data_IF_634477682912
#
_entry.id   IF_634477682912
#
_cell.length_a   1.000
_cell.length_b   1.000
_cell.length_c   1.000
_cell.angle_alpha   90.00
_cell.angle_beta   90.00
_cell.angle_gamma   90.00
#
_symmetry.space_group_name_H-M   'P 1'
#
loop_
_entity.id
_entity.type
_entity.pdbx_description
1 polymer ?
#
# COMPACT_ATOMS: atom_id res chain seq x y z
N UNK A 1 -13.37 -16.50 -7.74
CA UNK A 1 -11.98 -16.77 -6.95
C UNK A 1 -11.20 -15.71 -7.38
N UNK A 2 -10.12 -15.40 -6.89
CA UNK A 2 -8.93 -14.43 -7.14
C UNK A 2 -7.87 -15.39 -7.89
N UNK A 3 -7.04 -14.70 -8.34
CA UNK A 3 -5.85 -15.23 -8.93
C UNK A 3 -4.83 -15.45 -7.80
N UNK A 4 -4.10 -16.37 -8.27
CA UNK A 4 -2.75 -16.62 -7.03
C UNK A 4 -1.49 -16.95 -7.82
N UNK A 5 -0.43 -16.22 -7.76
CA UNK A 5 0.41 -15.94 -8.01
C UNK A 5 2.19 -16.61 -7.30
N UNK A 6 2.45 -17.31 -7.35
CA UNK A 6 3.86 -18.14 -7.03
C UNK A 6 4.61 -18.46 -7.57
N UNK A 7 5.33 -18.46 -8.89
CA UNK A 7 6.16 -18.58 -9.36
C UNK A 7 7.29 -17.14 -10.14
N UNK A 8 8.42 -18.12 -8.95
CA UNK A 8 9.44 -17.00 -9.09
C UNK A 8 9.66 -16.29 -10.41
N UNK A 9 9.95 -14.46 -10.55
CA UNK A 9 9.89 -13.74 -11.67
C UNK A 9 8.71 -13.46 -12.50
N UNK A 10 7.76 -14.23 -11.86
CA UNK A 10 6.38 -13.86 -12.95
C UNK A 10 6.03 -12.38 -13.00
N UNK A 11 5.97 -12.27 -14.36
CA UNK A 11 5.65 -10.59 -14.96
C UNK A 11 4.66 -10.74 -15.34
N UNK A 12 3.33 -9.37 -15.02
CA UNK A 12 2.29 -9.70 -15.16
C UNK A 12 1.57 -7.96 -15.84
N UNK A 13 1.31 -7.92 -17.45
CA UNK A 13 1.25 -6.53 -18.38
C UNK A 13 0.41 -6.45 -18.83
N UNK A 14 -0.45 -5.04 -18.67
CA UNK A 14 -1.63 -4.59 -19.53
C UNK A 14 -3.26 -5.21 -18.59
N UNK A 15 -3.28 -5.93 -17.51
CA UNK A 15 -4.08 -6.65 -17.56
C UNK A 15 -5.08 -6.83 -16.63
N UNK A 16 -6.56 -6.83 -15.99
CA UNK A 16 -7.30 -6.73 -14.90
C UNK A 16 -7.57 -7.64 -14.06
N UNK A 17 -7.42 -8.11 -12.87
CA UNK A 17 -7.80 -8.99 -12.11
C UNK A 17 -8.68 -8.19 -11.02
N UNK A 18 -9.65 -9.05 -11.22
CA UNK A 18 -11.16 -8.86 -10.48
C UNK A 18 -11.54 -9.79 -9.37
N UNK A 19 -11.91 -9.12 -8.46
CA UNK A 19 -12.88 -9.85 -7.56
C UNK A 19 -14.72 -9.47 -7.02
N UNK A 20 -15.19 -9.97 -7.65
CA UNK A 20 -16.70 -8.96 -7.63
C UNK A 20 -17.78 -9.48 -6.77
N UNK A 21 -17.03 -10.29 -5.50
CA UNK A 21 -18.04 -10.40 -4.73
C UNK A 21 -18.46 -9.47 -3.62
N UNK A 22 -18.15 -8.46 -3.47
CA UNK A 22 -18.42 -7.18 -2.84
C UNK A 22 -18.55 -6.84 -2.02
N UNK A 23 -18.92 -5.92 -0.81
CA UNK A 23 -18.56 -5.36 0.29
C UNK A 23 -19.22 -5.99 1.50
N UNK A 24 -20.55 -7.26 1.43
CA UNK A 24 -21.12 -7.23 1.69
C UNK A 24 -20.90 -9.09 2.00
N UNK A 25 -19.60 -9.83 1.30
CA UNK A 25 -18.94 -10.90 1.64
C UNK A 25 -17.94 -10.65 2.50
N UNK A 26 -17.29 -9.66 2.94
CA UNK A 26 -15.75 -9.30 4.04
C UNK A 26 -15.03 -9.59 2.68
N UNK A 27 -13.92 -10.12 3.32
CA UNK A 27 -12.42 -10.54 2.48
C UNK A 27 -12.75 -11.57 1.36
N UNK A 28 -12.55 -10.72 0.34
CA UNK A 28 -12.78 -11.50 -1.44
C UNK A 28 -11.30 -10.72 -1.93
N UNK A 29 -9.75 -11.49 -1.86
CA UNK A 29 -8.97 -11.19 -2.53
C UNK A 29 -8.94 -11.43 -4.50
N UNK A 30 -8.59 -10.09 -4.88
CA UNK A 30 -8.41 -10.80 -6.53
C UNK A 30 -6.91 -10.98 -6.19
N UNK A 31 -5.90 -10.46 -6.30
CA UNK A 31 -4.62 -11.34 -6.03
C UNK A 31 -4.09 -11.90 -5.05
N UNK A 32 -3.41 -13.19 -4.98
CA UNK A 32 -2.59 -13.22 -3.61
C UNK A 32 -1.23 -13.10 -4.42
N UNK A 33 -0.22 -12.43 -3.78
CA UNK A 33 0.89 -12.99 -4.33
C UNK A 33 2.41 -13.50 -4.06
N UNK A 34 2.57 -14.42 -3.72
CA UNK A 34 4.09 -15.41 -3.29
C UNK A 34 4.77 -15.56 -4.10
N UNK A 35 5.39 -14.91 -5.52
CA UNK A 35 5.96 -14.67 -5.42
C UNK A 35 7.20 -14.02 -5.44
N UNK A 36 8.61 -14.68 -5.47
CA UNK A 36 9.45 -13.79 -4.94
C UNK A 36 9.89 -12.64 -6.50
N UNK A 37 10.47 -11.70 -6.75
CA UNK A 37 11.02 -11.10 -8.12
C UNK A 37 9.66 -10.65 -8.44
N UNK A 38 8.84 -10.98 -8.56
CA UNK A 38 7.48 -10.90 -9.47
C UNK A 38 7.00 -8.88 -10.04
N UNK A 39 6.33 -8.84 -11.25
CA UNK A 39 6.45 -7.32 -11.47
C UNK A 39 4.86 -7.65 -11.89
N UNK A 40 4.46 -6.52 -11.72
CA UNK A 40 2.89 -6.35 -12.25
C UNK A 40 3.10 -4.67 -12.80
N UNK A 41 2.90 -4.47 -14.33
CA UNK A 41 3.14 -2.98 -14.97
C UNK A 41 1.54 -2.89 -15.85
N UNK A 42 1.18 -1.70 -15.50
CA UNK A 42 -0.34 -1.48 -15.49
C UNK A 42 -1.03 -2.21 -16.04
N UNK A 43 -1.22 -3.03 -14.51
CA UNK A 43 -2.12 -4.20 -14.43
C UNK A 43 -3.08 -3.06 -13.34
N UNK A 44 -4.64 -3.61 -13.23
CA UNK A 44 -5.54 -3.36 -12.45
C UNK A 44 -5.94 -4.22 -11.27
N UNK A 45 -6.13 -3.78 -9.95
CA UNK A 45 -6.31 -4.91 -9.14
C UNK A 45 -7.89 -4.25 -8.35
N UNK A 46 -8.96 -4.79 -8.66
CA UNK A 46 -10.33 -4.58 -8.93
C UNK A 46 -10.81 -5.06 -7.65
N UNK A 47 -11.74 -4.83 -6.25
CA UNK A 47 -12.14 -5.47 -5.45
C UNK A 47 -12.56 -4.79 -4.04
N UNK A 48 -13.00 -5.11 -2.90
CA UNK A 48 -13.52 -4.09 -1.80
C UNK A 48 -12.53 -4.86 -0.69
N UNK A 49 -12.48 -5.50 0.15
CA UNK A 49 -11.52 -5.73 1.38
C UNK A 49 -11.28 -6.77 1.13
N UNK A 50 -9.84 -6.64 1.46
CA UNK A 50 -8.88 -7.30 0.98
C UNK A 50 -7.57 -7.68 -0.24
N UNK A 51 -8.24 -7.04 -1.55
CA UNK A 51 -7.98 -6.94 -2.65
C UNK A 51 -6.82 -7.34 -3.18
N UNK A 52 -5.89 -6.56 -2.91
CA UNK A 52 -4.52 -6.82 -3.45
C UNK A 52 -3.58 -8.01 -1.73
N UNK A 53 -3.25 -9.21 -1.76
CA UNK A 53 -2.46 -9.52 -0.74
C UNK A 53 -1.14 -10.02 -1.42
N UNK A 54 -0.18 -8.77 -0.63
CA UNK A 54 1.54 -8.90 -1.16
C UNK A 54 1.89 -9.90 0.02
N UNK A 55 1.44 -11.02 -0.15
CA UNK A 55 1.95 -12.22 1.05
C UNK A 55 3.19 -12.14 1.30
N UNK A 56 4.11 -12.06 0.65
CA UNK A 56 5.17 -12.44 0.64
C UNK A 56 6.58 -12.15 -0.39
N UNK A 57 7.58 -12.04 -0.09
CA UNK A 57 8.61 -12.52 -0.79
C UNK A 57 9.19 -10.66 -1.70
N UNK A 58 9.87 -10.17 -2.40
CA UNK A 58 10.26 -9.15 -3.08
C UNK A 58 9.36 -8.64 -4.36
N UNK A 59 8.48 -7.66 -4.54
CA UNK A 59 7.36 -7.78 -5.36
C UNK A 59 7.44 -6.05 -5.83
N UNK A 60 7.53 -5.86 -7.09
CA UNK A 60 7.13 -4.58 -7.95
C UNK A 60 5.96 -4.27 -8.30
N UNK A 61 5.24 -3.64 -8.02
CA UNK A 61 4.01 -2.61 -8.74
C UNK A 61 4.27 -1.50 -9.70
N UNK A 62 4.48 -1.23 -10.78
CA UNK A 62 4.39 0.18 -11.22
C UNK A 62 3.56 0.10 -12.13
N UNK A 63 2.84 1.92 -12.26
CA UNK A 63 2.06 2.15 -13.08
C UNK A 63 0.41 1.43 -12.93
N UNK A 64 -0.01 0.71 -11.66
CA UNK A 64 -1.29 -0.23 -11.44
C UNK A 64 -2.23 0.83 -10.93
N UNK A 65 -3.49 0.63 -11.34
CA UNK A 65 -4.83 0.69 -10.36
C UNK A 65 -4.75 -0.14 -9.50
N UNK A 66 -5.36 0.17 -8.32
CA UNK A 66 -5.66 -0.36 -7.48
C UNK A 66 -6.80 0.29 -6.41
N UNK A 67 -7.88 -1.05 -6.39
CA UNK A 67 -9.12 -0.20 -6.04
C UNK A 67 -9.28 -0.94 -4.76
N UNK A 68 -10.15 -0.54 -3.55
CA UNK A 68 -10.79 -1.66 -2.03
C UNK A 68 -10.95 -0.33 -1.42
N UNK A 69 -11.19 -1.25 -0.16
CA UNK A 69 -11.79 -0.35 1.15
C UNK A 69 -11.38 -0.70 2.24
N UNK A 70 -11.31 -1.95 2.83
CA UNK A 70 -10.68 -2.68 4.45
C UNK A 70 -9.36 -3.30 3.97
N UNK A 71 -8.58 -2.61 4.53
CA UNK A 71 -6.67 -3.44 4.08
C UNK A 71 -6.49 -3.85 2.57
N UNK A 72 -7.09 -2.83 1.70
CA UNK A 72 -7.24 -3.03 0.63
C UNK A 72 -5.64 -3.86 -0.22
N UNK A 73 -4.51 -3.06 0.53
CA UNK A 73 -3.39 -3.61 0.21
C UNK A 73 -2.51 -4.37 1.39
N UNK A 74 -2.60 -5.66 1.75
CA UNK A 74 -2.23 -6.24 2.90
C UNK A 74 -1.60 -7.00 2.87
N UNK A 75 -0.31 -7.57 3.65
CA UNK A 75 0.58 -8.64 3.55
C UNK A 75 2.01 -8.55 4.02
N UNK A 76 2.84 -9.18 3.97
CA UNK A 76 4.13 -8.98 4.35
C UNK A 76 5.48 -9.35 3.41
N UNK A 77 5.48 -9.04 2.33
CA UNK A 77 6.07 -8.80 1.45
C UNK A 77 6.93 -7.62 1.38
N UNK A 78 8.00 -7.95 0.78
CA UNK A 78 8.81 -6.43 0.53
C UNK A 78 8.15 -5.63 -0.43
N UNK A 79 7.49 -4.76 -0.56
CA UNK A 79 6.53 -4.41 -1.77
C UNK A 79 6.87 -3.29 -2.11
N UNK A 80 7.27 -2.56 -3.09
CA UNK A 80 7.49 -1.58 -3.77
C UNK A 80 5.98 -0.90 -4.86
N UNK A 81 5.50 -0.18 -4.33
CA UNK A 81 4.54 0.58 -5.67
C UNK A 81 5.05 2.25 -6.17
N UNK A 82 5.04 2.30 -7.54
CA UNK A 82 5.42 2.92 -8.12
C UNK A 82 4.85 3.78 -8.83
N UNK A 83 4.18 4.96 -9.43
CA UNK A 83 3.38 5.46 -9.86
C UNK A 83 2.13 5.03 -10.19
N UNK A 84 1.65 4.31 -9.16
CA UNK A 84 0.17 3.54 -9.09
C UNK A 84 -0.84 4.29 -8.50
N UNK A 85 -2.05 4.37 -8.87
CA UNK A 85 -3.20 4.97 -8.14
C UNK A 85 -3.91 4.52 -7.10
N UNK A 86 -4.36 4.66 -5.72
CA UNK A 86 -5.01 3.61 -5.12
C UNK A 86 -5.98 4.41 -4.74
N UNK A 87 -6.83 3.60 -5.23
CA UNK A 87 -8.61 4.29 -5.52
C UNK A 87 -9.41 3.52 -4.10
N UNK A 88 -9.45 4.22 -3.14
CA UNK A 88 -10.83 3.70 -2.22
C UNK A 88 -11.99 3.73 -2.72
N UNK A 89 -12.62 3.00 -2.21
CA UNK A 89 -13.93 2.49 -2.86
C UNK A 89 -14.78 3.48 -1.90
N UNK A 90 -16.56 3.25 -1.91
CA UNK A 90 -17.77 3.21 -0.68
C UNK A 90 -17.53 1.81 -0.16
N UNK A 91 -17.59 1.92 1.28
CA UNK A 91 -17.51 0.58 2.22
C UNK A 91 -19.14 0.08 2.12
N UNK A 92 -19.00 -0.42 2.94
CA UNK A 92 -20.89 -0.49 4.06
C UNK A 92 -20.75 0.33 4.90
N UNK A 93 -21.97 0.67 5.35
CA UNK A 93 -22.12 1.20 6.32
C UNK A 93 -21.27 1.12 7.45
N UNK A 94 -21.02 2.21 8.08
CA UNK A 94 -19.98 2.41 9.63
C UNK A 94 -18.77 1.46 9.40
N UNK A 95 -18.19 0.85 8.51
CA UNK A 95 -16.90 0.67 8.22
C UNK A 95 -15.70 1.99 7.68
N UNK A 96 -14.40 1.65 8.40
CA UNK A 96 -13.68 2.07 8.24
C UNK A 96 -12.69 1.66 6.93
N UNK A 97 -12.63 3.00 6.00
CA UNK A 97 -11.31 2.34 4.61
C UNK A 97 -9.34 2.39 5.58
N UNK A 98 -8.51 1.57 4.78
CA UNK A 98 -7.28 1.58 5.30
C UNK A 98 -6.89 1.15 3.96
N UNK A 99 -6.00 2.06 3.22
CA UNK A 99 -4.98 1.71 2.33
C UNK A 99 -4.29 0.43 2.14
N UNK A 100 -3.45 -0.07 3.75
CA UNK A 100 -2.48 -0.72 3.31
C UNK A 100 -2.77 -1.76 5.14
N UNK A 101 -2.67 -2.41 5.47
CA UNK A 101 -2.53 -3.49 6.19
C UNK A 101 -1.15 -4.40 6.38
N UNK A 102 -0.16 -3.58 6.64
CA UNK A 102 1.24 -4.47 7.27
C UNK A 102 1.18 -5.42 8.02
N UNK A 103 1.99 -6.32 7.77
CA UNK A 103 1.65 -7.82 8.38
C UNK A 103 3.18 -8.12 8.80
N UNK A 104 4.09 -7.38 9.46
CA UNK A 104 5.65 -7.46 9.77
C UNK A 104 5.23 -7.97 11.04
N UNK A 105 6.08 -9.22 11.74
CA UNK A 105 5.30 -9.77 12.72
C UNK A 105 7.06 -9.60 13.63
N UNK A 106 8.12 -9.67 13.24
CA UNK A 106 8.98 -10.09 13.31
C UNK A 106 10.01 -8.92 13.25
N UNK A 107 10.71 -7.99 13.80
CA UNK A 107 11.66 -7.00 13.39
C UNK A 107 12.64 -6.90 12.97
N UNK A 108 13.44 -8.66 12.55
CA UNK A 108 14.04 -8.79 11.80
C UNK A 108 14.11 -9.33 10.12
N UNK A 109 12.85 -9.21 10.30
CA UNK A 109 12.12 -9.41 8.57
C UNK A 109 12.37 -8.02 8.05
N UNK A 110 12.80 -8.52 6.68
CA UNK A 110 13.13 -7.35 5.88
C UNK A 110 12.21 -6.39 4.84
N UNK A 111 10.59 -7.03 5.15
CA UNK A 111 9.68 -6.66 4.56
C UNK A 111 8.77 -5.01 5.07
N UNK A 112 8.22 -4.80 4.34
CA UNK A 112 7.04 -3.45 4.58
C UNK A 112 6.63 -3.65 2.89
N UNK A 113 6.04 -2.31 2.93
CA UNK A 113 5.08 -1.53 1.53
C UNK A 113 5.78 -0.28 1.55
N UNK A 114 6.22 0.14 0.69
CA UNK A 114 6.49 0.99 -0.06
C UNK A 114 5.68 1.53 -1.00
N UNK A 115 5.43 3.17 -0.73
CA UNK A 115 4.45 3.61 -1.64
C UNK A 115 5.31 4.87 -2.39
N UNK A 116 5.82 4.69 -3.26
CA UNK A 116 6.20 6.22 -3.77
C UNK A 116 5.73 6.84 -5.15
N UNK A 117 5.73 7.89 -5.16
CA UNK A 117 5.30 8.81 -6.00
C UNK A 117 3.81 8.41 -6.96
N UNK A 118 3.36 7.77 -5.99
CA UNK A 118 1.85 7.26 -6.41
C UNK A 118 0.34 8.36 -5.91
N UNK A 119 -0.51 8.01 -6.12
CA UNK A 119 -1.60 8.77 -6.38
C UNK A 119 -2.97 8.47 -5.41
N UNK A 120 -3.14 8.80 -4.31
CA UNK A 120 -4.25 8.06 -2.86
C UNK A 120 -5.16 8.89 -3.11
N UNK A 121 -6.17 8.72 -4.13
CA UNK A 121 -7.72 9.23 -4.11
C UNK A 121 -8.80 8.74 -3.64
N UNK A 122 -10.28 8.88 -3.68
CA UNK A 122 -11.14 8.53 -3.71
C UNK A 122 -11.65 7.59 -4.99
N UNK A 123 -12.41 6.91 -5.24
CA UNK A 123 -13.04 6.22 -6.48
C UNK A 123 -14.08 7.02 -6.61
N UNK A 124 -14.65 6.84 -8.34
CA UNK A 124 -16.18 7.60 -8.17
C UNK A 124 -17.10 7.69 -6.93
N UNK A 125 -17.43 6.51 -6.98
CA UNK A 125 -18.36 6.41 -5.63
C UNK A 125 -18.46 6.62 -4.47
N UNK A 126 -16.92 6.69 -3.79
CA UNK A 126 -16.62 7.67 -2.71
C UNK A 126 -16.45 9.06 -2.79
N UNK A 127 -15.82 9.73 -3.99
CA UNK A 127 -16.19 11.26 -4.10
C UNK A 127 -17.29 11.93 -4.25
N UNK A 128 -18.36 10.68 -4.23
CA UNK A 128 -19.46 11.74 -4.29
C UNK A 128 -19.78 12.43 -2.89
N UNK A 129 -19.26 11.25 -1.98
CA UNK A 129 -19.25 11.68 -0.28
C UNK A 129 -18.72 11.29 0.64
N UNK A 130 -17.73 12.13 0.35
CA UNK A 130 -16.13 11.93 1.76
C UNK A 130 -16.46 11.55 2.84
N UNK A 131 -17.32 12.57 3.39
CA UNK A 131 -17.73 12.62 4.66
C UNK A 131 -18.62 10.78 5.07
N UNK A 132 -18.71 10.55 4.09
CA UNK A 132 -19.65 9.25 4.10
C UNK A 132 -18.71 7.91 4.95
N UNK A 133 -17.20 8.46 4.82
CA UNK A 133 -16.41 7.11 5.07
C UNK A 133 -14.87 7.95 5.58
N UNK A 134 -14.46 7.10 6.53
CA UNK A 134 -13.02 7.85 6.70
C UNK A 134 -12.57 7.19 5.92
N UNK A 135 -11.36 7.21 6.00
CA UNK A 135 -10.29 6.36 4.98
C UNK A 135 -8.87 6.91 5.28
N UNK A 136 -7.81 5.98 5.92
CA UNK A 136 -6.51 6.31 6.23
C UNK A 136 -5.51 5.46 5.47
N UNK A 137 -4.25 6.09 5.79
CA UNK A 137 -3.18 5.59 4.55
C UNK A 137 -2.97 4.19 5.66
N UNK A 138 -3.09 3.41 6.54
CA UNK A 138 -3.54 2.04 6.99
C UNK A 138 -3.51 1.84 8.18
N UNK A 139 -3.14 0.66 9.00
CA UNK A 139 -2.95 0.15 10.11
C UNK A 139 -2.64 -1.19 10.22
N UNK A 140 -2.03 -1.43 11.74
CA UNK A 140 -0.96 -1.84 11.92
C UNK A 140 -1.75 -3.57 12.33
N UNK A 141 -1.57 -4.44 10.98
CA UNK A 141 -2.12 -5.79 11.13
C UNK A 141 -1.22 -6.70 12.18
N UNK A 142 -0.47 -6.28 12.11
CA UNK A 142 1.07 -7.02 13.14
C UNK A 142 1.83 -5.80 13.96
N UNK A 143 2.08 -6.87 14.91
CA UNK A 143 2.78 -5.54 16.19
C UNK A 143 4.41 -5.04 15.25
N UNK A 144 4.89 -5.05 14.43
CA UNK A 144 6.20 -4.69 13.61
C UNK A 144 5.72 -4.32 12.04
N UNK A 145 4.50 -3.52 11.95
CA UNK A 145 4.23 -3.34 11.08
C UNK A 145 4.85 -2.51 10.34
N UNK A 146 5.26 -1.88 9.15
CA UNK A 146 5.84 -0.99 7.97
C UNK A 146 5.79 -1.12 6.95
N UNK A 147 4.96 0.55 7.00
CA UNK A 147 4.26 0.84 5.66
C UNK A 147 5.27 2.73 5.28
N UNK A 148 5.54 2.81 4.48
CA UNK A 148 6.04 4.27 4.14
C UNK A 148 5.13 4.83 2.75
N UNK A 149 4.66 6.27 3.07
CA UNK A 149 4.11 6.58 2.11
C UNK A 149 5.07 8.08 1.69
N UNK A 150 5.37 7.78 0.26
CA UNK A 150 6.42 8.83 0.39
C UNK A 150 6.47 10.20 -1.49
N UNK A 151 6.95 10.86 -1.32
CA UNK A 151 6.32 11.70 -2.57
C UNK A 151 5.34 10.95 -3.74
N UNK A 152 4.46 11.25 -3.09
CA UNK A 152 3.07 10.75 -3.31
C UNK A 152 1.52 11.84 -3.30
N UNK A 153 0.87 11.79 -4.04
CA UNK A 153 -0.18 12.75 -3.82
C UNK A 153 -1.60 12.41 -3.00
N UNK A 154 -2.10 12.51 -1.79
CA UNK A 154 -3.09 12.10 -0.94
C UNK A 154 -3.91 13.20 -1.23
N UNK A 155 -4.93 12.64 -1.79
CA UNK A 155 -6.44 13.54 -1.95
C UNK A 155 -6.71 13.61 -0.26
N UNK A 156 -8.25 14.18 -0.66
CA UNK A 156 -8.77 14.91 0.98
C UNK A 156 -9.56 13.76 1.70
N UNK A 157 -9.59 12.85 0.84
CA UNK A 157 -10.39 11.73 1.64
C UNK A 157 -9.41 11.06 2.76
N UNK A 158 -8.52 11.55 3.18
CA UNK A 158 -7.48 10.97 3.93
C UNK A 158 -7.79 11.77 5.39
N UNK A 159 -7.87 10.93 6.52
CA UNK A 159 -8.60 11.25 7.67
C UNK A 159 -7.03 12.68 8.34
N UNK A 160 -7.13 13.29 8.86
CA UNK A 160 -6.19 14.22 9.62
C UNK A 160 -5.19 13.34 10.37
N UNK A 161 -5.90 12.28 10.88
CA UNK A 161 -5.06 11.56 11.91
C UNK A 161 -4.06 10.77 10.83
N UNK A 162 -4.29 10.41 9.47
CA UNK A 162 -3.53 9.80 8.64
C UNK A 162 -3.55 8.30 8.67
N UNK A 163 -3.30 7.26 10.07
CA UNK A 163 -3.79 6.30 10.53
C UNK A 163 -4.34 5.28 11.41
N UNK A 164 -4.81 4.58 11.31
CA UNK A 164 -5.67 3.75 11.77
C UNK A 164 -5.32 2.87 13.30
N UNK A 165 -5.84 3.00 14.38
CA UNK A 165 -5.49 2.00 15.08
C UNK A 165 -5.96 0.55 14.80
N UNK A 166 -5.11 -0.53 14.98
CA UNK A 166 -5.98 -1.91 14.88
C UNK A 166 -6.88 -2.60 15.85
N UNK A 167 -6.41 -2.92 17.13
CA UNK A 167 -6.58 -2.33 18.60
C UNK A 167 -6.24 -1.89 19.82
N UNK A 168 -6.84 -0.38 20.09
CA UNK A 168 -6.40 0.39 21.10
C UNK A 168 -4.82 0.62 21.23
N UNK A 169 -3.87 0.19 22.22
CA UNK A 169 -2.74 0.75 21.87
C UNK A 169 -1.58 -1.05 21.22
N UNK A 170 -2.35 -1.69 20.69
CA UNK A 170 -1.33 -2.71 20.65
C UNK A 170 -0.08 -2.54 19.20
N UNK A 171 1.38 -2.58 19.81
CA UNK A 171 2.15 -2.05 18.53
C UNK A 171 2.64 -0.79 18.62
N UNK A 172 1.87 0.26 18.91
CA UNK A 172 1.78 1.20 18.17
C UNK A 172 3.34 1.89 18.32
N UNK A 173 4.45 1.38 19.17
CA UNK A 173 5.49 1.83 19.80
C UNK A 173 6.64 1.24 18.76
N UNK A 174 6.22 -0.06 18.33
CA UNK A 174 6.95 -0.83 17.55
C UNK A 174 6.78 -1.20 16.08
N UNK A 175 5.62 -0.33 15.42
CA UNK A 175 5.24 -0.18 14.15
C UNK A 175 6.25 0.54 13.38
N UNK A 176 6.16 0.96 12.15
CA UNK A 176 7.39 2.00 11.41
C UNK A 176 6.29 2.83 10.94
N UNK A 177 5.40 3.89 10.60
CA UNK A 177 5.08 4.51 9.49
C UNK A 177 5.21 5.57 9.22
N UNK A 178 5.93 6.09 8.23
CA UNK A 178 6.69 7.29 7.61
C UNK A 178 5.57 7.79 6.14
N UNK A 179 5.65 9.21 6.65
CA UNK A 179 5.52 10.16 5.54
C UNK A 179 6.65 10.79 5.42
N UNK A 180 7.11 10.76 4.11
CA UNK A 180 7.94 11.90 3.13
C UNK A 180 7.96 12.76 1.82
N UNK A 181 7.78 13.91 1.97
CA UNK A 181 7.41 14.50 0.74
C UNK A 181 6.21 14.68 -0.11
N UNK A 182 5.05 14.35 0.79
CA UNK A 182 4.15 13.91 0.46
C UNK A 182 3.08 15.47 0.10
N UNK A 183 2.52 15.37 -1.67
CA UNK A 183 1.17 16.67 -1.26
C UNK A 183 0.16 16.24 -2.05
N UNK A 184 -0.43 17.62 -1.88
CA UNK A 184 -1.95 17.26 -1.82
C UNK A 184 -2.52 17.31 -0.77
N UNK A 185 -3.93 17.93 -0.69
CA UNK A 185 -4.67 18.29 0.19
C UNK A 185 -4.93 17.30 1.50
N UNK A 186 -4.63 16.08 1.25
CA UNK A 186 -4.76 15.27 2.99
C UNK A 186 -3.37 14.99 2.94
N UNK A 187 -1.94 15.55 2.59
CA UNK A 187 -0.71 14.71 2.89
C UNK A 187 -0.36 16.46 4.30
N UNK A 188 -1.30 16.83 4.63
CA UNK A 188 -0.78 18.23 5.78
C UNK A 188 -0.83 16.89 6.96
N UNK A 189 0.44 17.35 7.76
CA UNK A 189 0.96 15.95 8.68
C UNK A 189 0.95 16.67 10.32
N UNK A 190 0.43 17.54 9.99
CA UNK A 190 0.26 18.58 11.93
C UNK A 190 -0.77 18.14 12.61
N UNK A 191 -1.92 17.28 12.08
CA UNK A 191 -2.87 16.63 12.79
C UNK A 191 -2.70 15.33 12.96
N UNK A 192 -1.55 14.67 12.22
CA UNK A 192 -1.55 13.06 12.46
C UNK A 192 -1.30 12.38 13.92
N UNK A 193 -1.61 10.98 14.03
CA UNK A 193 -1.42 10.45 15.34
C UNK A 193 0.04 10.48 15.83
N UNK A 194 0.35 10.72 17.29
CA UNK A 194 0.81 11.27 18.13
C UNK A 194 1.78 9.55 18.15
N UNK A 195 2.30 8.44 17.41
CA UNK A 195 2.36 7.28 18.31
C UNK A 195 4.21 7.43 17.57
N UNK A 196 4.54 6.58 19.16
CA UNK A 196 6.54 6.41 18.67
C UNK A 196 6.42 6.16 17.58
N UNK A 197 5.91 4.86 16.86
CA UNK A 197 5.61 4.37 15.60
C UNK A 197 5.91 5.38 14.51
N UNK A 198 5.34 6.12 14.18
CA UNK A 198 4.67 7.08 13.40
C UNK A 198 6.38 8.10 13.40
N UNK A 199 6.14 8.95 12.06
CA UNK A 199 7.86 8.94 11.69
C UNK A 199 7.32 10.26 10.77
N UNK A 200 7.68 11.26 10.74
CA UNK A 200 8.40 12.29 9.73
C UNK A 200 9.65 12.13 9.05
N UNK A 201 9.51 11.39 7.79
CA UNK A 201 10.57 11.04 7.67
C UNK A 201 11.55 12.69 6.64
N UNK A 202 13.16 11.84 7.15
CA UNK A 202 14.16 13.21 6.31
C UNK A 202 14.71 12.09 5.15
N UNK A 203 15.73 12.36 4.45
CA UNK A 203 16.13 12.00 3.17
C UNK A 203 16.73 10.29 3.35
N UNK A 204 17.57 10.54 4.48
CA UNK A 204 18.20 9.05 4.95
C UNK A 204 17.11 8.05 5.49
N UNK A 205 15.99 8.57 5.93
CA UNK A 205 14.92 7.38 6.30
C UNK A 205 14.24 6.80 5.12
N UNK A 206 14.21 8.09 3.94
CA UNK A 206 12.60 7.62 3.23
C UNK A 206 14.09 6.84 2.09
N UNK A 207 14.92 7.01 1.68
CA UNK A 207 16.05 6.29 1.14
C UNK A 207 16.50 4.72 0.97
N UNK A 208 15.73 4.23 2.66
CA UNK A 208 16.09 2.95 2.58
C UNK A 208 14.66 2.38 2.33
N UNK A 209 13.84 3.10 1.61
CA UNK A 209 12.57 2.29 1.09
C UNK A 209 12.14 2.79 -0.04
N UNK A 210 13.58 2.68 -0.69
CA UNK A 210 13.58 2.75 -2.30
C UNK A 210 13.83 1.48 -3.63
N UNK A 211 13.73 1.55 -4.56
CA UNK A 211 13.41 0.39 -5.03
C UNK A 211 15.15 -0.33 -4.77
N UNK A 212 15.94 0.46 -4.95
CA UNK A 212 17.24 0.06 -4.72
C UNK A 212 17.75 -0.37 -3.66
N UNK A 213 17.42 0.30 -2.53
CA UNK A 213 17.78 -0.09 -0.74
C UNK A 213 16.80 -0.89 -0.38
N UNK A 214 15.54 -1.06 -0.63
CA UNK A 214 14.12 -1.88 -0.23
C UNK A 214 14.23 -3.08 -0.87
N UNK A 215 14.21 -3.60 -1.66
CA UNK A 215 13.75 -5.24 -2.61
C UNK A 215 15.16 -4.91 -3.83
N UNK A 216 16.20 -4.52 -3.89
CA UNK A 216 17.32 -4.69 -4.12
C UNK A 216 17.31 -4.82 -5.74
N UNK A 217 16.72 -4.00 -6.40
CA UNK A 217 15.44 -3.46 -7.87
C UNK A 217 16.78 -4.04 -8.74
N UNK A 218 17.92 -3.22 -8.52
CA UNK A 218 18.86 -3.37 -9.57
C UNK A 218 19.12 -4.62 -10.00
N UNK A 219 19.25 -5.99 -9.40
CA UNK A 219 19.58 -7.22 -9.44
C UNK A 219 18.66 -7.85 -10.32
N UNK A 220 17.65 -7.37 -10.80
CA UNK A 220 15.96 -7.92 -11.47
C UNK A 220 15.63 -7.42 -12.24
N UNK A 221 15.07 -6.27 -11.63
CA UNK A 221 14.08 -5.85 -12.55
C UNK A 221 14.86 -5.47 -14.48
N UNK A 222 16.45 -4.85 -14.02
CA UNK A 222 16.92 -4.83 -15.17
C UNK A 222 16.12 -6.18 -16.33
N UNK A 223 16.00 -7.13 -15.80
CA UNK A 223 15.89 -8.27 -17.06
C UNK A 223 14.12 -8.06 -17.35
N UNK A 224 13.59 -7.45 -16.85
CA UNK A 224 11.93 -7.07 -17.30
C UNK A 224 11.62 -6.06 -18.58
N UNK A 225 12.58 -5.01 -18.67
CA UNK A 225 12.57 -3.71 -19.53
C UNK A 225 11.28 -3.11 -19.21
N UNK A 226 10.77 -2.88 -17.93
CA UNK A 226 9.52 -2.47 -17.16
C UNK A 226 10.60 -1.07 -16.44
N UNK A 227 9.93 0.05 -17.10
CA UNK A 227 10.43 0.64 -16.32
C UNK A 227 10.38 1.65 -14.52
N UNK A 228 11.62 1.10 -13.81
CA UNK A 228 11.27 1.88 -12.26
C UNK A 228 12.57 2.87 -12.28
N UNK A 229 12.07 3.64 -11.13
CA UNK A 229 12.79 4.29 -10.42
C UNK A 229 13.61 3.83 -8.95
N UNK A 230 15.07 4.20 -9.28
CA UNK A 230 16.15 3.37 -8.75
C UNK A 230 15.90 3.97 -6.70
N UNK A 231 16.37 5.17 -6.63
CA UNK A 231 16.33 6.01 -5.34
C UNK A 231 14.88 7.00 -5.30
N UNK A 232 15.18 8.25 -4.35
CA UNK A 232 14.37 9.45 -4.34
C UNK A 232 14.47 10.44 -5.56
N UNK A 233 14.87 10.23 -5.97
CA UNK A 233 15.10 11.41 -7.51
C UNK A 233 15.51 10.61 -8.66
N UNK A 234 15.34 11.34 -9.52
CA UNK A 234 15.38 10.15 -11.15
C UNK A 234 16.45 10.31 -11.92
#
# INVERSE_FOLDING_TARGET
MGAAVSGERFVAIGITFMNIAGPGKHQAVAVRNNADLSTFYRCSFEGYQDTLYVHSLRQFYRECDIYGTVDFIFGNSAAVFQNCNLFARKPMPNQKNAVTAQGRTDPNQNTGISIQNCSVQAAPNLSLDLNSTSTYLGRPWKEYSRTVVMQSFIGDLINPQGWLEWNANMGLDKIYYGEYENYGPGANTSRRVRWPGYSHMNDLDALNFTMYNFAMGDTWLPYTNIPFSRGLHK
#
